data_IF_265441183274
#
_entry.id   IF_265441183274
#
_cell.length_a   1.000
_cell.length_b   1.000
_cell.length_c   1.000
_cell.angle_alpha   90.00
_cell.angle_beta   90.00
_cell.angle_gamma   90.00
#
_symmetry.space_group_name_H-M   'P 1'
#
loop_
_entity.id
_entity.type
_entity.pdbx_description
1 polymer ?
#
# COMPACT_ATOMS: atom_id res chain seq x y z
N UNK A 1 3.90 -36.09 27.74
CA UNK A 1 4.49 -36.02 26.39
C UNK A 1 4.56 -34.75 26.53
N UNK A 2 5.33 -34.09 26.38
CA UNK A 2 4.90 -32.21 26.51
C UNK A 2 4.67 -31.86 24.95
N UNK A 3 3.87 -31.41 24.46
CA UNK A 3 4.20 -29.97 23.17
C UNK A 3 4.71 -29.08 23.74
N UNK A 4 5.27 -28.79 24.64
CA UNK A 4 6.19 -27.53 24.83
C UNK A 4 7.61 -27.47 23.99
N UNK A 5 8.20 -28.86 23.85
CA UNK A 5 9.29 -29.43 23.54
C UNK A 5 9.82 -28.55 21.86
N UNK A 6 8.41 -29.25 20.89
CA UNK A 6 8.79 -28.28 19.50
C UNK A 6 9.01 -27.03 19.03
N UNK A 7 8.67 -26.02 19.86
CA UNK A 7 8.58 -24.74 19.78
C UNK A 7 9.79 -24.50 19.53
N UNK A 8 10.80 -24.81 20.49
CA UNK A 8 12.01 -24.23 20.68
C UNK A 8 13.28 -24.52 19.58
N UNK A 9 12.69 -25.47 18.45
CA UNK A 9 13.69 -26.39 18.12
C UNK A 9 13.20 -25.41 16.38
N UNK A 10 12.12 -24.18 16.23
CA UNK A 10 12.43 -23.42 15.01
C UNK A 10 13.45 -22.63 15.19
N UNK A 11 14.95 -23.29 14.75
CA UNK A 11 15.69 -22.73 14.03
C UNK A 11 15.41 -21.14 13.33
N UNK A 12 15.73 -20.28 14.13
CA UNK A 12 15.44 -18.69 13.58
C UNK A 12 16.15 -18.95 11.69
N UNK A 13 15.75 -19.45 10.89
CA UNK A 13 15.99 -19.20 9.34
C UNK A 13 15.94 -18.18 9.00
N UNK A 14 17.47 -17.16 8.94
CA UNK A 14 17.36 -15.94 8.34
C UNK A 14 16.42 -15.64 7.18
N UNK A 15 15.56 -14.72 7.15
CA UNK A 15 14.75 -14.55 5.88
C UNK A 15 16.31 -14.27 5.35
N UNK A 16 16.06 -15.33 4.11
CA UNK A 16 17.64 -15.74 3.11
C UNK A 16 17.20 -14.21 2.17
N UNK A 17 18.45 -13.66 1.57
CA UNK A 17 18.13 -12.40 0.68
C UNK A 17 17.18 -12.52 -0.37
N UNK A 18 16.50 -11.33 -1.15
CA UNK A 18 15.20 -11.80 -1.62
C UNK A 18 15.80 -11.23 -3.12
N UNK A 19 15.30 -11.35 -3.72
CA UNK A 19 15.64 -10.46 -5.25
C UNK A 19 13.45 -9.95 -5.45
N UNK A 20 13.57 -8.55 -6.02
CA UNK A 20 12.50 -8.29 -6.47
C UNK A 20 12.58 -8.09 -7.69
N UNK A 21 11.61 -8.73 -8.48
CA UNK A 21 11.88 -8.21 -10.03
C UNK A 21 10.55 -8.02 -10.62
N UNK A 22 10.23 -6.76 -11.19
CA UNK A 22 8.76 -6.00 -11.39
C UNK A 22 9.39 -6.05 -13.02
N UNK A 23 8.39 -6.09 -13.70
CA UNK A 23 8.46 -5.74 -15.19
C UNK A 23 6.66 -6.15 -15.76
N UNK A 24 6.58 -5.66 -17.16
CA UNK A 24 5.53 -5.61 -17.14
C UNK A 24 5.54 -6.35 -18.89
N UNK A 25 4.63 -7.07 -19.49
CA UNK A 25 4.45 -8.08 -20.56
C UNK A 25 3.14 -7.49 -21.39
N UNK A 26 3.39 -8.20 -22.63
CA UNK A 26 2.29 -7.53 -23.61
C UNK A 26 2.42 -8.19 -24.59
N UNK A 27 1.72 -8.22 -25.33
CA UNK A 27 0.81 -9.50 -26.68
C UNK A 27 3.26 -9.66 -27.00
N UNK A 28 3.39 -8.55 -27.80
CA UNK A 28 4.32 -9.03 -28.38
C UNK A 28 5.96 -9.43 -27.33
N UNK A 29 5.23 -9.67 -26.16
CA UNK A 29 6.58 -9.93 -24.99
C UNK A 29 6.80 -8.89 -23.57
N UNK A 30 7.73 -8.52 -23.44
CA UNK A 30 8.60 -7.71 -22.52
C UNK A 30 8.21 -5.89 -22.54
N UNK A 31 7.74 -4.95 -22.22
CA UNK A 31 7.91 -3.89 -21.90
C UNK A 31 9.48 -3.23 -22.16
N UNK A 32 9.80 -3.13 -23.31
CA UNK A 32 11.17 -2.42 -23.34
C UNK A 32 11.73 -1.47 -22.44
N UNK A 33 13.16 -1.88 -21.59
CA UNK A 33 13.46 -0.88 -20.67
C UNK A 33 12.25 -0.78 -19.63
N UNK A 34 11.18 -1.33 -19.23
CA UNK A 34 10.58 -1.55 -17.99
C UNK A 34 10.96 -2.88 -17.07
N UNK A 35 12.05 -3.19 -17.17
CA UNK A 35 12.44 -3.89 -16.25
C UNK A 35 13.12 -3.44 -14.85
N UNK A 36 12.98 -4.16 -13.51
CA UNK A 36 13.11 -3.37 -12.39
C UNK A 36 13.57 -4.81 -11.81
N UNK A 37 14.77 -5.18 -11.70
CA UNK A 37 15.53 -5.89 -11.11
C UNK A 37 16.56 -5.43 -9.48
N UNK A 38 15.86 -5.68 -7.83
CA UNK A 38 17.08 -5.04 -6.82
C UNK A 38 16.69 -6.45 -5.99
N UNK A 39 17.71 -5.88 -4.77
CA UNK A 39 17.65 -6.87 -3.71
C UNK A 39 16.82 -6.26 -2.46
N UNK A 40 16.23 -7.07 -1.52
CA UNK A 40 15.32 -6.68 -0.88
C UNK A 40 16.03 -6.39 0.26
N UNK A 41 15.88 -5.24 1.15
CA UNK A 41 16.82 -5.20 2.35
C UNK A 41 18.01 -3.89 2.04
N UNK A 42 18.05 -3.30 0.81
CA UNK A 42 19.21 -2.63 0.39
C UNK A 42 18.99 -1.29 1.42
N UNK A 43 19.67 -0.77 2.00
CA UNK A 43 19.39 0.84 2.24
C UNK A 43 20.17 1.43 1.37
N UNK A 44 20.86 1.35 0.25
CA UNK A 44 21.37 2.03 -0.72
C UNK A 44 20.95 1.82 -2.08
N UNK A 45 20.81 3.09 -2.96
CA UNK A 45 20.28 2.83 -4.29
C UNK A 45 18.57 3.13 -4.51
N UNK A 46 18.51 3.16 -5.91
CA UNK A 46 17.48 3.81 -6.17
C UNK A 46 15.99 3.49 -5.40
N UNK A 47 16.02 2.11 -5.24
CA UNK A 47 15.15 1.36 -4.88
C UNK A 47 15.72 1.17 -3.64
N UNK A 48 15.25 1.42 -2.14
CA UNK A 48 15.69 1.31 -0.70
C UNK A 48 14.61 -0.07 -0.31
N UNK A 49 14.86 -0.84 0.63
CA UNK A 49 13.97 -1.79 1.08
C UNK A 49 13.26 -2.76 0.20
N UNK A 50 12.23 -2.92 0.82
CA UNK A 50 11.30 -3.58 -0.18
C UNK A 50 10.17 -3.42 -1.02
N UNK A 51 9.61 -3.96 -2.49
CA UNK A 51 8.39 -3.33 -2.84
C UNK A 51 7.46 -2.75 -1.61
N UNK A 52 7.48 -1.10 -2.43
CA UNK A 52 6.18 -0.97 -2.07
C UNK A 52 5.83 -0.03 -2.62
N UNK A 53 4.41 1.22 -2.12
CA UNK A 53 3.84 1.79 -3.01
C UNK A 53 4.34 2.93 -3.75
N UNK A 54 5.84 3.95 -2.89
CA UNK A 54 6.61 4.46 -3.76
C UNK A 54 7.60 3.84 -4.97
N UNK A 55 8.30 2.91 -4.51
CA UNK A 55 9.09 1.92 -5.48
C UNK A 55 7.77 1.46 -6.72
N UNK A 56 6.89 1.62 -6.31
CA UNK A 56 6.04 0.93 -7.37
C UNK A 56 5.79 2.22 -8.32
N UNK A 57 4.78 2.98 -7.55
CA UNK A 57 4.96 4.36 -8.23
C UNK A 57 6.00 5.10 -8.89
N UNK A 58 7.26 4.95 -9.02
CA UNK A 58 8.69 5.62 -8.99
C UNK A 58 9.14 4.36 -10.49
N UNK A 59 8.70 3.00 -10.31
CA UNK A 59 8.69 2.36 -11.50
C UNK A 59 7.63 2.60 -12.37
N UNK A 60 6.52 2.60 -12.67
CA UNK A 60 5.36 2.81 -13.00
C UNK A 60 5.91 4.35 -14.13
N UNK A 61 5.81 5.43 -13.63
CA UNK A 61 6.66 7.05 -13.84
C UNK A 61 7.65 7.05 -14.42
N UNK A 62 8.57 6.15 -13.98
CA UNK A 62 9.76 6.18 -15.04
C UNK A 62 10.60 5.39 -15.63
N UNK A 63 9.72 4.22 -15.74
CA UNK A 63 10.18 2.76 -16.64
C UNK A 63 8.54 2.65 -17.34
N UNK A 64 7.88 2.21 -16.62
CA UNK A 64 6.80 1.86 -17.38
C UNK A 64 5.96 2.48 -19.11
N UNK A 65 5.40 3.93 -18.14
CA UNK A 65 4.74 4.47 -18.73
C UNK A 65 5.60 5.44 -20.04
N UNK A 66 6.93 5.58 -19.60
CA UNK A 66 7.73 6.15 -20.79
C UNK A 66 8.38 5.37 -21.79
N UNK A 67 7.89 3.94 -22.00
CA UNK A 67 8.27 2.82 -22.66
C UNK A 67 6.96 1.86 -23.17
N UNK A 68 5.58 2.36 -22.68
CA UNK A 68 4.57 1.95 -23.11
C UNK A 68 4.37 2.15 -24.44
N UNK A 69 3.79 1.37 -25.34
CA UNK A 69 2.87 2.11 -26.36
C UNK A 69 2.02 3.06 -26.12
N UNK A 70 1.98 3.89 -27.40
CA UNK A 70 0.66 4.47 -27.17
C UNK A 70 -0.61 3.85 -27.39
N UNK A 71 -1.60 4.23 -26.95
CA UNK A 71 -2.95 3.71 -26.59
C UNK A 71 -3.41 2.11 -26.34
N UNK A 72 -2.33 2.02 -25.36
CA UNK A 72 -2.10 0.67 -24.33
C UNK A 72 -3.28 0.80 -23.19
N UNK A 73 -3.42 -0.68 -23.48
CA UNK A 73 -4.11 -0.68 -21.72
C UNK A 73 -3.67 -1.07 -20.44
N UNK A 74 -3.53 -1.41 -19.51
CA UNK A 74 -2.52 -1.59 -18.21
C UNK A 74 -3.66 -2.57 -17.70
N UNK A 75 -3.37 -3.67 -18.01
CA UNK A 75 -4.39 -4.52 -16.54
C UNK A 75 -3.49 -5.15 -14.89
N UNK A 76 -3.40 -4.68 -14.19
CA UNK A 76 -2.38 -5.17 -12.45
C UNK A 76 -3.31 -5.74 -11.94
N UNK A 77 -2.65 -6.75 -11.40
CA UNK A 77 -3.31 -7.65 -10.74
C UNK A 77 -3.71 -6.66 -9.43
N UNK A 78 -4.88 -7.61 -8.41
CA UNK A 78 -5.09 -5.86 -6.85
C UNK A 78 -3.46 -6.60 -6.06
N UNK A 79 -2.83 -5.86 -5.76
CA UNK A 79 -1.50 -5.65 -4.69
C UNK A 79 -1.31 -4.76 -3.94
N UNK A 80 -1.45 -4.94 -2.38
CA UNK A 80 -1.63 -3.90 -1.01
C UNK A 80 -0.70 -2.73 -1.42
N UNK A 81 0.32 -2.84 -2.18
CA UNK A 81 1.32 -1.67 -2.73
C UNK A 81 0.37 -0.47 -3.67
N UNK A 82 0.20 -1.27 -4.74
CA UNK A 82 -0.40 -0.70 -6.11
C UNK A 82 -1.64 0.23 -5.69
N UNK A 83 -2.01 0.39 -4.29
CA UNK A 83 -3.18 1.48 -4.54
C UNK A 83 -3.05 2.15 -2.95
N UNK A 84 -2.46 3.60 -3.32
CA UNK A 84 -2.88 4.30 -1.73
C UNK A 84 -4.09 4.35 -1.36
N UNK A 85 -4.46 4.22 0.06
CA UNK A 85 -5.90 4.73 0.70
C UNK A 85 -5.37 6.01 0.73
N UNK A 86 -6.35 7.03 0.15
CA UNK A 86 -6.06 8.63 -0.01
C UNK A 86 -6.44 9.40 1.27
N UNK A 87 -7.50 8.63 2.16
CA UNK A 87 -7.90 8.91 3.41
C UNK A 87 -8.68 7.57 4.28
N UNK A 88 -7.52 7.07 4.52
CA UNK A 88 -8.09 6.06 5.47
C UNK A 88 -8.89 6.08 6.61
N UNK A 89 -10.05 5.17 6.71
CA UNK A 89 -11.33 5.41 7.63
C UNK A 89 -10.86 5.32 8.98
N UNK A 90 -10.72 6.09 9.58
CA UNK A 90 -9.84 6.15 11.43
C UNK A 90 -10.92 4.80 11.74
N UNK A 91 -10.00 3.49 12.18
CA UNK A 91 -10.36 2.82 13.40
C UNK A 91 -10.80 2.92 14.71
N UNK A 92 -11.21 2.10 15.25
CA UNK A 92 -11.71 2.16 16.91
C UNK A 92 -10.15 2.30 17.58
N UNK A 93 -9.08 2.06 17.04
CA UNK A 93 -7.59 2.15 17.29
C UNK A 93 -6.98 3.67 17.23
N UNK A 94 -7.64 4.47 15.93
CA UNK A 94 -6.89 5.67 16.00
C UNK A 94 -7.31 6.55 17.27
N UNK A 95 -6.49 7.69 16.88
CA UNK A 95 -6.78 8.78 18.03
C UNK A 95 -7.22 9.42 18.09
N UNK A 96 -8.01 9.97 19.39
CA UNK A 96 -9.16 11.49 19.05
C UNK A 96 -8.99 12.58 18.06
N UNK A 97 -8.08 12.83 17.88
CA UNK A 97 -7.14 13.82 16.57
C UNK A 97 -7.66 13.53 15.52
N UNK A 98 -7.51 12.04 15.09
CA UNK A 98 -7.08 11.79 13.92
C UNK A 98 -8.99 11.70 13.40
N UNK A 99 -9.58 11.65 14.73
CA UNK A 99 -11.13 11.29 14.32
C UNK A 99 -11.86 12.14 13.87
N UNK A 100 -11.40 13.25 14.98
CA UNK A 100 -12.13 15.09 14.38
C UNK A 100 -11.52 15.41 13.08
N UNK A 101 -10.50 15.12 12.71
CA UNK A 101 -9.64 16.01 11.66
C UNK A 101 -10.92 14.77 10.33
N UNK A 102 -10.49 13.84 10.18
CA UNK A 102 -11.25 13.03 9.18
C UNK A 102 -13.21 13.44 9.35
N UNK A 103 -13.79 13.99 10.13
CA UNK A 103 -14.81 14.42 10.50
C UNK A 103 -15.15 15.63 9.75
N UNK A 104 -14.11 16.47 10.50
CA UNK A 104 -13.82 17.90 9.84
C UNK A 104 -13.76 18.06 8.36
N UNK A 105 -12.48 17.16 7.73
CA UNK A 105 -12.30 16.92 6.25
C UNK A 105 -13.35 16.18 5.79
N UNK A 106 -14.86 15.75 6.04
CA UNK A 106 -16.02 15.82 5.70
C UNK A 106 -17.30 16.93 5.88
N UNK A 107 -16.73 17.54 6.54
CA UNK A 107 -17.79 18.32 6.81
C UNK A 107 -18.72 18.15 8.01
N UNK A 108 -18.30 17.35 8.59
CA UNK A 108 -19.43 16.41 9.81
C UNK A 108 -19.40 17.11 10.85
N UNK A 109 -19.99 17.92 11.70
CA UNK A 109 -20.66 18.15 12.85
C UNK A 109 -19.21 17.35 14.03
N UNK A 110 -18.50 17.81 14.30
CA UNK A 110 -17.93 17.06 15.72
C UNK A 110 -17.31 18.47 16.38
N UNK A 111 -17.56 17.87 17.82
CA UNK A 111 -16.88 18.69 19.46
C UNK A 111 -15.73 18.24 19.55
N UNK A 112 -14.94 18.91 20.04
CA UNK A 112 -13.98 18.46 20.97
C UNK A 112 -13.86 17.91 22.31
N UNK A 113 -14.71 18.29 22.66
CA UNK A 113 -15.35 18.12 23.98
C UNK A 113 -16.12 16.49 24.13
N UNK A 114 -16.34 15.85 22.58
CA UNK A 114 -16.86 14.65 22.25
C UNK A 114 -16.07 13.52 22.92
N UNK A 115 -16.35 12.01 23.35
CA UNK A 115 -15.82 11.22 23.91
C UNK A 115 -15.26 10.75 22.38
N UNK A 116 -14.43 10.19 22.67
CA UNK A 116 -13.62 9.20 21.42
C UNK A 116 -14.84 8.16 20.57
N UNK A 117 -15.55 7.24 21.71
CA UNK A 117 -16.72 6.42 21.80
C UNK A 117 -17.77 7.29 20.29
N UNK A 118 -17.90 8.56 20.66
CA UNK A 118 -19.19 9.06 20.02
C UNK A 118 -18.61 9.91 18.72
N UNK A 119 -17.20 9.92 18.56
CA UNK A 119 -16.70 10.19 17.77
C UNK A 119 -16.50 8.99 16.97
N UNK A 120 -15.94 7.87 17.12
CA UNK A 120 -15.94 7.13 16.62
C UNK A 120 -17.62 6.32 15.63
N UNK A 121 -18.17 6.51 16.51
CA UNK A 121 -19.66 6.23 16.12
C UNK A 121 -20.30 6.75 14.72
N UNK A 122 -19.88 8.70 15.07
CA UNK A 122 -19.99 9.25 13.87
C UNK A 122 -19.49 8.68 12.63
N UNK A 123 -17.73 8.19 13.18
CA UNK A 123 -17.15 8.01 11.93
C UNK A 123 -17.89 6.44 11.15
N UNK A 124 -18.40 5.75 12.21
CA UNK A 124 -19.08 4.54 11.75
C UNK A 124 -20.44 4.78 10.70
N UNK A 125 -20.76 5.73 10.79
CA UNK A 125 -22.25 6.20 10.02
C UNK A 125 -21.95 6.70 9.09
N UNK A 126 -21.02 7.46 8.82
CA UNK A 126 -20.60 8.55 7.43
C UNK A 126 -19.44 7.79 6.99
N UNK A 127 -19.21 6.83 7.46
CA UNK A 127 -17.86 5.84 6.06
C UNK A 127 -18.57 5.42 4.99
N UNK A 128 -18.32 5.87 3.76
CA UNK A 128 -18.74 5.16 2.55
C UNK A 128 -18.74 3.49 3.54
N UNK A 129 -19.26 3.13 2.31
CA UNK A 129 -19.41 1.40 2.81
C UNK A 129 -17.93 0.80 1.42
N UNK A 130 -17.83 1.70 0.80
CA UNK A 130 -16.63 1.45 -0.89
C UNK A 130 -15.55 1.98 -0.02
N UNK A 131 -14.59 1.16 0.02
CA UNK A 131 -13.03 2.29 0.00
C UNK A 131 -12.65 2.70 -1.07
N UNK A 132 -12.79 3.93 -1.13
CA UNK A 132 -12.01 4.91 -2.21
C UNK A 132 -10.73 4.50 -2.61
N UNK A 133 -10.44 3.55 -3.42
CA UNK A 133 -8.80 3.33 -3.36
C UNK A 133 -8.37 4.68 -5.10
N UNK A 134 -7.62 5.40 -4.79
CA UNK A 134 -7.04 5.98 -5.98
C UNK A 134 -6.07 5.61 -6.74
N UNK A 135 -5.90 4.96 -7.60
CA UNK A 135 -4.81 4.96 -8.33
C UNK A 135 -3.48 6.29 -8.11
N UNK A 136 -2.84 5.62 -7.22
CA UNK A 136 -1.02 6.82 -7.20
C UNK A 136 -0.84 7.64 -8.46
N UNK A 137 -1.78 6.86 -9.60
CA UNK A 137 -0.87 7.12 -11.11
C UNK A 137 -1.72 8.28 -11.43
N UNK A 138 -3.11 8.32 -10.83
CA UNK A 138 -4.15 9.34 -11.23
C UNK A 138 -4.50 8.92 -12.75
N UNK A 139 -4.56 7.74 -13.59
CA UNK A 139 -5.26 7.78 -14.46
C UNK A 139 -6.43 7.12 -14.16
#
# INVERSE_FOLDING_TARGET
MDRWIYSRLQKNISKGSRLIIVHAGGEIGGVENALLVFKAGQKTGDYHNDMNAENYEKWIINKLLRNLPKNSIFVIDNAPYHNKLTTATPNSNSRKSVLITWLRERNIPCSETMLKCELYELVKINKSRGVLFRSPIGI
#
